data_IF_687280009577
#
_entry.id   IF_687280009577
#
_cell.length_a   1.000
_cell.length_b   1.000
_cell.length_c   1.000
_cell.angle_alpha   90.00
_cell.angle_beta   90.00
_cell.angle_gamma   90.00
#
_symmetry.space_group_name_H-M   'P 1'
#
loop_
_entity.id
_entity.type
_entity.pdbx_description
1 polymer ?
#
# COMPACT_ATOMS: atom_id res chain seq x y z
N UNK A 1 -21.09 -4.53 -29.83
CA UNK A 1 -19.89 -3.91 -28.97
C UNK A 1 -18.71 -3.88 -29.70
N UNK A 2 -18.03 -3.42 -30.54
CA UNK A 2 -16.68 -3.51 -31.03
C UNK A 2 -15.69 -3.34 -30.11
N UNK A 3 -14.92 -4.34 -29.42
CA UNK A 3 -13.88 -4.10 -28.84
C UNK A 3 -12.96 -3.35 -29.70
N UNK A 4 -12.63 -2.08 -28.78
CA UNK A 4 -11.33 -1.03 -28.60
C UNK A 4 -10.17 -1.72 -28.17
N UNK A 5 -9.48 -2.12 -29.31
CA UNK A 5 -7.97 -2.55 -29.42
C UNK A 5 -7.42 -1.62 -28.20
N UNK A 6 -6.76 -2.86 -27.08
CA UNK A 6 -5.69 -2.66 -26.09
C UNK A 6 -4.73 -2.17 -26.62
N UNK A 7 -4.33 -0.69 -26.71
CA UNK A 7 -2.85 -0.65 -27.22
C UNK A 7 -1.92 -0.80 -25.92
N UNK A 8 -1.16 -1.52 -26.09
CA UNK A 8 -0.13 -2.23 -25.23
C UNK A 8 1.00 -1.11 -24.74
N UNK A 9 0.66 -0.98 -23.23
CA UNK A 9 1.53 -0.17 -22.88
C UNK A 9 3.03 -0.36 -23.13
N UNK A 10 3.57 0.93 -23.68
CA UNK A 10 4.55 0.62 -24.16
C UNK A 10 5.69 1.13 -23.41
N UNK A 11 5.62 1.47 -22.31
CA UNK A 11 6.90 2.50 -21.06
C UNK A 11 7.00 1.51 -20.40
N UNK A 12 8.27 1.35 -20.46
CA UNK A 12 8.44 0.39 -18.91
C UNK A 12 8.87 1.45 -18.14
N UNK A 13 8.63 1.03 -16.57
CA UNK A 13 8.12 2.44 -15.79
C UNK A 13 9.61 2.90 -15.47
N UNK A 14 9.78 3.98 -15.06
CA UNK A 14 11.05 5.25 -15.37
C UNK A 14 11.29 5.15 -13.57
N UNK A 15 12.15 5.57 -13.28
CA UNK A 15 12.53 6.47 -11.96
C UNK A 15 12.64 7.56 -11.72
N UNK A 16 11.85 8.05 -11.08
CA UNK A 16 11.75 9.68 -11.10
C UNK A 16 11.55 10.32 -8.98
N UNK A 17 11.89 11.21 -8.76
CA UNK A 17 11.21 11.83 -7.37
C UNK A 17 10.12 12.66 -7.63
N UNK A 18 9.39 12.37 -6.84
CA UNK A 18 8.20 13.28 -6.46
C UNK A 18 8.12 14.52 -5.11
N UNK A 19 8.48 15.50 -5.29
CA UNK A 19 9.15 16.75 -4.50
C UNK A 19 10.28 15.84 -3.67
N UNK A 20 10.69 15.52 -2.53
CA UNK A 20 11.87 14.55 -2.12
C UNK A 20 12.24 13.13 -1.90
N UNK A 21 10.40 12.47 -2.65
CA UNK A 21 10.48 10.89 -2.35
C UNK A 21 11.02 10.44 -3.77
N UNK A 22 11.41 8.95 -3.46
CA UNK A 22 11.68 8.54 -4.52
C UNK A 22 10.70 8.03 -5.54
N UNK A 23 10.30 7.73 -6.67
CA UNK A 23 9.06 7.03 -7.03
C UNK A 23 9.05 6.71 -8.60
N UNK A 24 8.46 5.30 -8.86
CA UNK A 24 8.20 4.72 -10.45
C UNK A 24 7.21 5.62 -10.51
N UNK A 25 7.67 5.96 -11.73
CA UNK A 25 6.43 6.60 -12.91
C UNK A 25 6.10 5.22 -14.25
N UNK A 26 4.60 5.41 -14.33
CA UNK A 26 3.97 4.50 -15.68
C UNK A 26 2.86 5.13 -15.75
N UNK A 27 2.98 4.69 -17.38
CA UNK A 27 1.21 4.88 -17.91
C UNK A 27 1.31 6.39 -18.30
N UNK A 28 0.15 6.67 -18.45
CA UNK A 28 -0.58 8.18 -19.09
C UNK A 28 -1.62 8.23 -18.68
N UNK A 29 -1.80 10.18 -18.67
CA UNK A 29 -3.56 10.19 -17.68
C UNK A 29 -3.23 11.11 -17.16
N UNK A 30 -4.55 11.41 -16.13
CA UNK A 30 -4.37 11.74 -15.02
C UNK A 30 -3.45 11.21 -13.66
N UNK A 31 -2.88 11.77 -12.95
CA UNK A 31 -2.27 11.28 -11.90
C UNK A 31 -3.12 10.64 -11.08
N UNK A 32 -2.22 9.55 -10.40
CA UNK A 32 -2.70 8.29 -9.47
C UNK A 32 -1.49 8.19 -8.55
N UNK A 33 -1.34 8.60 -7.15
CA UNK A 33 -0.74 8.30 -6.18
C UNK A 33 -0.42 7.05 -6.18
N UNK A 34 0.03 6.38 -6.02
CA UNK A 34 -0.23 4.40 -5.91
C UNK A 34 1.02 4.34 -4.37
N UNK A 35 0.48 4.37 -3.11
CA UNK A 35 1.61 4.18 -1.81
C UNK A 35 1.40 2.46 -1.79
N UNK A 36 2.78 1.94 -1.90
CA UNK A 36 2.71 0.57 -1.72
C UNK A 36 2.55 0.07 0.15
N UNK A 37 2.17 -1.56 -0.02
CA UNK A 37 2.19 -2.18 1.20
C UNK A 37 3.59 -1.88 2.19
N UNK A 38 3.38 -2.85 3.04
CA UNK A 38 4.76 -3.13 4.15
C UNK A 38 5.81 -3.67 3.24
N UNK A 39 7.15 -3.16 3.35
CA UNK A 39 7.99 -3.47 2.51
C UNK A 39 9.38 -3.75 3.32
N UNK A 40 10.89 -5.15 3.73
CA UNK A 40 11.63 -5.33 4.39
C UNK A 40 12.47 -3.71 4.57
N UNK A 41 12.45 -2.98 3.05
CA UNK A 41 13.35 -1.55 2.71
C UNK A 41 12.50 -0.53 2.79
N UNK A 42 12.82 -0.02 3.21
CA UNK A 42 12.31 1.65 1.85
C UNK A 42 13.03 2.11 1.00
N UNK A 43 12.15 3.10 0.23
CA UNK A 43 13.29 3.68 -1.12
C UNK A 43 12.56 2.63 -2.01
N UNK A 44 13.07 2.55 -2.95
CA UNK A 44 12.90 2.26 -4.16
C UNK A 44 13.35 1.13 -4.54
N UNK A 45 12.00 -0.07 -5.23
CA UNK A 45 12.40 -1.60 -5.25
C UNK A 45 13.50 -1.88 -6.17
N UNK A 46 14.17 -3.16 -6.51
CA UNK A 46 15.05 -3.00 -7.10
C UNK A 46 14.67 -4.83 -7.75
N UNK A 47 15.15 -5.15 -8.98
CA UNK A 47 15.18 -6.73 -9.29
C UNK A 47 13.42 -7.20 -9.33
N UNK A 48 13.60 -8.10 -8.59
CA UNK A 48 12.66 -9.20 -8.48
C UNK A 48 11.27 -8.16 -8.02
N UNK A 49 11.74 -7.62 -6.51
CA UNK A 49 10.71 -6.63 -5.89
C UNK A 49 10.12 -5.72 -6.75
N UNK A 50 10.85 -4.64 -7.72
CA UNK A 50 10.92 -3.96 -8.21
C UNK A 50 9.60 -4.37 -9.48
N UNK A 51 9.95 -5.49 -10.20
CA UNK A 51 9.07 -6.72 -10.96
C UNK A 51 7.61 -6.60 -10.49
N UNK A 52 7.51 -7.00 -8.97
CA UNK A 52 6.25 -7.24 -8.42
C UNK A 52 5.72 -6.02 -8.31
N UNK A 53 6.08 -5.04 -8.21
CA UNK A 53 5.41 -3.78 -7.79
C UNK A 53 4.76 -3.23 -8.76
N UNK A 54 5.75 -3.24 -10.33
CA UNK A 54 5.35 -2.88 -11.35
C UNK A 54 4.05 -3.39 -11.74
N UNK A 55 3.95 -4.92 -11.47
CA UNK A 55 2.64 -5.91 -11.91
C UNK A 55 1.51 -5.13 -10.90
N UNK A 56 1.69 -4.44 -10.00
CA UNK A 56 0.36 -3.71 -9.23
C UNK A 56 0.17 -2.75 -9.96
N UNK A 57 1.03 -1.55 -10.43
CA UNK A 57 0.63 -0.63 -11.59
C UNK A 57 -0.25 -0.72 -12.25
N UNK A 58 0.61 -1.87 -13.71
CA UNK A 58 0.08 -2.13 -14.66
C UNK A 58 -1.53 -2.36 -15.34
N UNK A 59 -1.96 -2.82 -14.07
CA UNK A 59 -3.72 -2.55 -14.80
C UNK A 59 -3.89 -1.42 -14.74
N UNK A 60 -3.29 -0.74 -14.11
CA UNK A 60 -4.21 1.03 -14.22
C UNK A 60 -3.41 1.89 -15.21
N UNK A 61 -2.01 1.69 -15.60
CA UNK A 61 -1.24 2.32 -16.28
C UNK A 61 -1.92 2.89 -17.92
N UNK A 62 -3.04 1.80 -18.47
CA UNK A 62 -3.53 2.41 -19.59
C UNK A 62 -4.40 3.84 -19.00
N UNK A 63 -4.91 4.06 -17.79
CA UNK A 63 -5.78 5.19 -17.71
C UNK A 63 -5.34 6.24 -16.93
N UNK A 64 -4.14 5.75 -16.33
CA UNK A 64 -3.75 7.25 -15.24
C UNK A 64 -2.08 6.94 -15.22
N UNK A 65 -1.23 8.44 -15.21
CA UNK A 65 -0.12 8.13 -14.89
C UNK A 65 -0.06 8.16 -13.52
N UNK A 66 1.13 6.82 -13.03
CA UNK A 66 1.16 6.45 -11.64
C UNK A 66 1.95 6.99 -11.32
N UNK A 67 1.93 7.17 -10.44
CA UNK A 67 3.06 7.88 -9.37
C UNK A 67 3.51 6.38 -8.58
N UNK A 68 4.02 5.54 -8.27
CA UNK A 68 4.39 4.49 -7.11
C UNK A 68 5.57 5.24 -6.12
N UNK A 69 5.09 6.04 -5.12
CA UNK A 69 5.77 6.64 -4.67
C UNK A 69 6.19 5.54 -3.06
N UNK A 70 7.51 5.46 -2.80
CA UNK A 70 8.09 5.14 -1.94
C UNK A 70 8.63 5.88 -0.56
N UNK A 71 8.62 5.29 0.17
CA UNK A 71 8.66 5.89 1.65
C UNK A 71 10.20 5.84 1.50
N UNK A 72 10.75 7.02 2.07
CA UNK A 72 11.55 7.69 2.79
C UNK A 72 12.87 6.72 3.59
N UNK A 73 14.19 6.76 2.91
CA UNK A 73 14.64 6.14 4.02
C UNK A 73 15.40 6.90 4.91
N UNK A 74 15.97 6.22 6.51
CA UNK A 74 16.65 6.84 7.46
C UNK A 74 15.02 7.06 8.43
N UNK A 75 14.28 6.83 8.19
CA UNK A 75 12.68 7.76 9.28
C UNK A 75 13.66 7.72 10.41
N UNK A 76 12.98 8.89 11.45
CA UNK A 76 13.57 9.35 12.59
C UNK A 76 12.92 8.15 13.26
N UNK A 77 13.73 8.07 14.58
CA UNK A 77 13.07 7.20 15.39
C UNK A 77 11.70 7.77 15.95
N UNK A 78 10.73 7.07 15.87
CA UNK A 78 9.55 7.17 16.74
C UNK A 78 8.40 8.07 15.96
N UNK A 79 9.08 8.58 14.32
CA UNK A 79 8.69 8.86 13.45
C UNK A 79 6.71 8.40 13.28
N UNK A 80 5.85 8.91 13.33
CA UNK A 80 4.39 8.73 13.54
C UNK A 80 3.75 8.25 11.91
N UNK A 81 2.52 7.86 11.90
CA UNK A 81 1.88 7.94 10.48
C UNK A 81 1.95 8.91 10.27
N UNK A 82 1.46 10.47 10.64
CA UNK A 82 1.02 11.61 10.74
C UNK A 82 2.59 12.01 9.60
N UNK A 83 3.82 11.59 9.87
CA UNK A 83 5.22 12.27 9.19
C UNK A 83 5.10 11.48 7.78
N UNK A 84 4.48 10.10 8.23
CA UNK A 84 4.76 9.17 6.93
C UNK A 84 3.91 10.20 5.94
N UNK A 85 2.65 10.82 6.27
CA UNK A 85 1.78 11.19 5.34
C UNK A 85 2.45 12.73 5.06
N UNK A 86 2.76 13.31 6.17
CA UNK A 86 3.49 15.06 5.66
C UNK A 86 4.06 14.76 4.68
N UNK A 87 5.17 13.52 4.20
CA UNK A 87 6.47 13.50 3.69
C UNK A 87 5.54 13.50 1.89
N UNK A 88 4.59 12.48 2.11
CA UNK A 88 3.69 12.39 0.84
C UNK A 88 2.57 13.57 0.55
N UNK A 89 2.26 14.85 1.25
CA UNK A 89 1.60 15.41 1.19
C UNK A 89 2.34 16.76 0.63
N UNK A 90 3.45 16.57 1.07
CA UNK A 90 4.94 17.91 0.51
C UNK A 90 5.34 17.37 -1.06
N UNK A 91 5.97 16.22 -0.94
CA UNK A 91 5.98 15.26 -2.12
C UNK A 91 4.85 16.21 -3.40
N UNK A 92 3.43 15.66 -2.91
CA UNK A 92 2.18 15.67 -4.01
C UNK A 92 2.06 17.49 -4.21
N UNK A 93 2.23 18.19 -3.12
CA UNK A 93 2.14 19.62 -3.20
C UNK A 93 3.50 20.44 -4.26
N UNK A 94 4.55 19.71 -4.27
CA UNK A 94 5.69 20.33 -5.02
C UNK A 94 4.94 19.73 -6.60
N UNK A 95 4.85 18.83 -6.63
CA UNK A 95 4.82 18.41 -8.01
C UNK A 95 2.97 19.03 -8.50
N UNK A 96 2.11 18.65 -8.14
CA UNK A 96 0.61 19.26 -8.40
C UNK A 96 0.06 20.47 -7.63
N UNK A 97 -0.81 21.31 -8.52
CA UNK A 97 -1.18 22.04 -7.97
C UNK A 97 -2.75 21.96 -7.45
N UNK A 98 -3.03 20.51 -8.27
CA UNK A 98 -4.45 20.31 -7.76
C UNK A 98 -4.30 18.73 -7.03
N UNK A 99 -5.74 18.77 -6.12
CA UNK A 99 -5.36 17.54 -5.87
C UNK A 99 -5.49 16.45 -6.26
N UNK A 100 -4.87 14.69 -6.10
CA UNK A 100 -4.47 13.97 -6.70
C UNK A 100 -5.62 12.78 -6.50
N UNK A 101 -5.85 11.58 -7.48
CA UNK A 101 -6.19 10.60 -6.90
C UNK A 101 -5.16 9.77 -6.05
N UNK A 102 -5.44 8.89 -5.22
CA UNK A 102 -4.48 8.61 -4.05
C UNK A 102 -5.29 6.30 -3.71
N UNK A 103 -4.26 5.73 -4.09
CA UNK A 103 -4.31 4.46 -3.92
C UNK A 103 -3.36 3.84 -2.82
N UNK A 104 -4.00 3.37 -1.63
CA UNK A 104 -3.45 2.93 -0.63
C UNK A 104 -3.41 1.41 -0.43
N UNK A 105 -1.78 0.73 -0.52
CA UNK A 105 -2.55 -0.79 -0.17
C UNK A 105 -1.80 -1.26 1.05
N UNK A 106 -2.68 -1.74 1.39
CA UNK A 106 -2.26 -2.33 3.69
C UNK A 106 -1.46 -0.92 4.19
N UNK A 107 -0.30 -0.81 4.66
CA UNK A 107 0.32 -0.12 5.57
C UNK A 107 0.09 1.22 4.68
N UNK A 108 0.30 1.05 3.38
CA UNK A 108 -0.20 2.66 2.43
C UNK A 108 -1.15 3.08 2.04
N UNK A 109 -2.20 2.16 2.50
CA UNK A 109 -3.63 2.62 2.84
C UNK A 109 -3.78 3.22 4.38
N UNK A 110 -3.00 2.84 5.24
CA UNK A 110 -3.10 3.58 6.46
C UNK A 110 -1.96 5.28 6.28
N UNK A 111 -1.41 4.82 5.69
CA UNK A 111 -1.08 6.41 5.26
C UNK A 111 -1.72 6.93 4.60
N UNK A 112 -2.28 6.69 3.29
CA UNK A 112 -3.13 7.67 2.78
C UNK A 112 -4.15 7.93 3.19
N UNK A 113 -5.21 6.85 4.42
CA UNK A 113 -5.96 7.59 5.29
C UNK A 113 -5.73 8.61 6.02
N UNK A 114 -4.58 8.71 6.72
CA UNK A 114 -3.93 10.00 7.65
C UNK A 114 -3.51 10.97 6.63
N UNK A 115 -3.11 10.98 5.25
CA UNK A 115 -2.50 12.08 4.11
C UNK A 115 -4.26 12.60 3.68
N UNK A 116 -5.14 11.58 4.09
CA UNK A 116 -6.74 12.56 3.79
C UNK A 116 -7.04 13.17 4.43
N UNK A 117 -6.94 12.55 5.66
CA UNK A 117 -7.81 13.16 7.01
C UNK A 117 -6.70 14.40 7.34
N UNK A 118 -5.35 14.41 7.11
CA UNK A 118 -4.79 15.59 7.57
C UNK A 118 -4.43 16.56 6.61
N UNK A 119 -4.69 16.12 5.41
CA UNK A 119 -4.24 17.26 4.03
C UNK A 119 -5.08 16.70 3.28
N UNK A 120 -6.16 17.03 3.25
CA UNK A 120 -7.66 16.55 2.48
C UNK A 120 -7.61 17.71 1.04
N UNK A 121 -7.23 18.85 0.67
CA UNK A 121 -6.93 19.59 -0.10
C UNK A 121 -5.66 18.78 -1.29
N UNK A 122 -5.35 17.74 -0.72
CA UNK A 122 -4.10 17.24 -1.60
C UNK A 122 -4.74 15.60 -2.40
N UNK A 123 -6.03 15.54 -1.56
CA UNK A 123 -6.65 14.20 -1.84
C UNK A 123 -7.77 14.11 -2.72
N UNK A 124 -7.71 14.00 -4.32
CA UNK A 124 -9.22 14.13 -5.25
C UNK A 124 -10.42 12.82 -4.64
N UNK A 125 -9.92 11.69 -4.80
CA UNK A 125 -10.66 10.63 -4.44
C UNK A 125 -9.50 9.34 -3.91
N UNK A 126 -9.78 8.56 -2.97
CA UNK A 126 -9.16 7.44 -2.21
C UNK A 126 -9.45 6.30 -2.27
N UNK A 127 -8.16 5.58 -2.75
CA UNK A 127 -8.72 4.10 -2.42
C UNK A 127 -7.95 3.44 -1.63
N UNK A 128 -8.51 2.61 -1.26
CA UNK A 128 -7.90 1.65 0.06
C UNK A 128 -8.04 0.43 -0.28
N UNK A 129 -6.47 -0.36 -1.03
CA UNK A 129 -6.81 -1.87 -0.67
C UNK A 129 -6.26 -2.70 0.11
N UNK A 130 -7.09 -3.53 0.79
CA UNK A 130 -6.75 -4.26 1.77
C UNK A 130 -6.00 -3.54 3.28
N UNK A 131 -6.58 -2.37 3.72
CA UNK A 131 -6.03 -1.22 4.43
C UNK A 131 -7.57 -1.06 5.58
N UNK A 132 -7.64 -0.96 6.37
CA UNK A 132 -9.09 -0.94 7.44
C UNK A 132 -8.40 0.02 8.63
N UNK A 133 -9.16 1.23 9.49
CA UNK A 133 -9.12 2.31 9.98
C UNK A 133 -7.98 2.46 10.72
N UNK A 134 -7.40 0.62 11.50
CA UNK A 134 -6.84 0.28 12.53
C UNK A 134 -6.52 -1.28 12.69
N UNK A 135 -5.58 -1.74 12.89
CA UNK A 135 -5.10 -2.92 13.16
C UNK A 135 -5.76 -3.36 14.29
N UNK A 136 -6.25 -4.89 14.52
CA UNK A 136 -6.48 -5.41 15.75
C UNK A 136 -5.88 -7.08 15.56
N UNK A 137 -6.34 -7.34 16.82
CA UNK A 137 -5.51 -8.88 17.09
C UNK A 137 -4.62 -9.60 16.37
N UNK A 138 -5.12 -10.02 15.35
CA UNK A 138 -3.92 -10.98 14.12
C UNK A 138 -2.94 -9.98 13.97
N UNK A 139 -3.71 -8.68 13.81
CA UNK A 139 -2.72 -7.85 12.61
C UNK A 139 -1.43 -7.07 13.66
N UNK A 140 -2.20 -6.66 14.99
CA UNK A 140 -1.06 -6.13 15.84
C UNK A 140 -0.06 -7.30 16.20
N UNK A 141 -0.03 -8.63 16.88
CA UNK A 141 0.15 -10.09 16.61
C UNK A 141 1.70 -9.94 15.54
N UNK A 142 0.86 -9.56 14.52
CA UNK A 142 1.87 -9.54 13.26
C UNK A 142 2.28 -8.97 13.27
N UNK A 143 2.54 -7.30 13.21
CA UNK A 143 3.48 -6.18 13.92
C UNK A 143 4.50 -6.49 15.04
N UNK A 144 3.60 -7.16 15.99
CA UNK A 144 4.54 -6.63 17.54
C UNK A 144 5.55 -8.13 17.33
N UNK A 145 5.51 -8.82 16.63
CA UNK A 145 6.34 -10.35 16.46
C UNK A 145 7.40 -10.08 15.20
N UNK A 146 6.52 -9.02 14.28
CA UNK A 146 7.78 -8.01 12.92
C UNK A 146 8.75 -7.63 13.92
N UNK A 147 7.90 -6.17 14.60
CA UNK A 147 8.94 -5.22 15.10
C UNK A 147 9.92 -5.75 15.58
N UNK A 148 9.51 -6.49 16.55
CA UNK A 148 11.10 -7.34 17.34
C UNK A 148 11.80 -8.28 16.91
N UNK A 149 11.82 -9.04 15.76
CA UNK A 149 12.93 -9.84 14.78
C UNK A 149 13.16 -8.44 14.18
N UNK A 150 13.06 -7.15 13.53
CA UNK A 150 13.76 -6.03 13.20
C UNK A 150 14.63 -5.52 14.23
N UNK A 151 13.93 -5.31 15.45
CA UNK A 151 14.70 -4.70 16.85
C UNK A 151 15.95 -5.48 16.64
N UNK A 152 15.82 -7.11 16.96
CA UNK A 152 17.05 -7.98 17.05
C UNK A 152 17.85 -7.86 16.12
N UNK A 153 17.27 -7.16 15.05
CA UNK A 153 18.36 -7.82 13.51
C UNK A 153 18.68 -8.74 13.10
N UNK A 154 17.42 -9.78 12.76
CA UNK A 154 16.83 -11.02 13.33
C UNK A 154 16.55 -10.63 11.01
N UNK A 155 17.20 -10.30 9.89
CA UNK A 155 16.83 -10.25 8.96
C UNK A 155 16.22 -11.47 8.32
N UNK A 156 16.46 -11.93 8.29
CA UNK A 156 16.49 -14.04 7.88
C UNK A 156 15.16 -14.11 8.41
N UNK A 157 14.50 -13.79 9.32
CA UNK A 157 13.57 -14.48 9.60
C UNK A 157 12.20 -13.38 9.88
N UNK A 158 12.74 -12.06 9.64
CA UNK A 158 11.75 -11.21 9.16
C UNK A 158 11.06 -11.47 7.40
N UNK A 159 11.66 -12.12 6.60
CA UNK A 159 11.66 -12.98 5.60
C UNK A 159 10.66 -13.85 5.55
N UNK A 160 11.06 -14.92 6.88
CA UNK A 160 10.48 -15.93 6.80
C UNK A 160 9.16 -15.62 7.24
N UNK A 161 9.07 -14.82 7.95
CA UNK A 161 7.52 -14.29 8.55
C UNK A 161 6.84 -13.53 7.74
N UNK A 162 7.21 -12.99 6.60
CA UNK A 162 6.72 -12.09 5.16
C UNK A 162 5.80 -13.37 4.74
N UNK A 163 6.73 -14.29 4.03
CA UNK A 163 6.23 -15.43 3.19
C UNK A 163 5.45 -16.57 4.12
N UNK A 164 5.60 -16.07 5.28
CA UNK A 164 4.79 -17.34 5.92
C UNK A 164 3.45 -16.54 5.92
N UNK A 165 3.24 -15.14 6.34
CA UNK A 165 1.84 -15.01 6.42
C UNK A 165 1.08 -14.41 5.02
N UNK A 166 1.92 -14.51 4.30
CA UNK A 166 1.29 -13.74 2.51
C UNK A 166 0.57 -15.23 1.93
N UNK A 167 1.26 -16.51 2.18
CA UNK A 167 0.76 -17.33 1.70
C UNK A 167 -0.51 -18.10 2.66
N UNK A 168 -1.79 -19.01 1.90
CA UNK A 168 -2.62 -19.57 2.69
C UNK A 168 -1.99 -20.41 3.41
N UNK A 169 -2.54 -20.87 4.59
CA UNK A 169 -2.27 -22.27 5.35
C UNK A 169 -2.28 -23.23 4.82
N UNK A 170 -1.95 -23.79 3.53
CA UNK A 170 -1.90 -25.26 3.39
C UNK A 170 -0.36 -25.50 2.66
N UNK A 171 -0.36 -27.02 2.16
CA UNK A 171 1.21 -27.20 2.02
C UNK A 171 2.65 -26.96 2.09
N UNK A 172 2.43 -25.14 1.65
CA UNK A 172 3.64 -24.49 0.73
C UNK A 172 4.14 -23.60 1.99
N UNK A 173 3.85 -23.56 3.18
CA UNK A 173 4.22 -22.58 4.26
C UNK A 173 5.82 -22.68 4.97
N UNK A 174 6.10 -23.85 4.87
CA UNK A 174 7.48 -24.21 5.02
C UNK A 174 8.55 -23.82 3.88
N UNK A 175 8.12 -24.60 2.94
CA UNK A 175 9.15 -24.36 1.47
C UNK A 175 8.69 -22.88 0.77
N UNK A 176 7.76 -22.07 1.24
CA UNK A 176 7.55 -20.71 1.07
C UNK A 176 8.74 -19.66 1.87
N UNK A 177 8.41 -20.14 3.37
CA UNK A 177 9.19 -19.77 4.30
C UNK A 177 10.98 -19.88 3.98
N UNK A 178 11.32 -20.96 3.47
CA UNK A 178 12.57 -21.56 3.54
C UNK A 178 12.96 -20.62 1.94
N UNK A 179 12.34 -20.70 1.40
CA UNK A 179 12.66 -19.84 -0.39
C UNK A 179 12.88 -18.41 0.19
N UNK A 180 12.36 -17.79 1.13
CA UNK A 180 12.15 -16.39 1.21
C UNK A 180 13.80 -16.08 2.50
N UNK A 181 13.69 -16.93 3.26
CA UNK A 181 15.04 -16.54 3.87
C UNK A 181 15.84 -16.85 2.90
N UNK A 182 15.58 -17.44 2.23
CA UNK A 182 17.41 -17.88 1.25
C UNK A 182 17.29 -16.57 -0.28
N UNK A 183 15.93 -16.12 -0.77
CA UNK A 183 15.66 -14.92 -1.51
C UNK A 183 15.44 -13.75 -1.58
N UNK A 184 15.13 -13.70 -0.04
CA UNK A 184 14.64 -12.09 0.82
C UNK A 184 15.51 -11.32 0.93
N UNK A 185 16.74 -11.84 1.15
CA UNK A 185 17.98 -10.86 1.16
C UNK A 185 18.28 -10.34 0.06
N UNK A 186 17.98 -10.64 -1.31
CA UNK A 186 18.59 -10.71 -2.64
C UNK A 186 17.60 -9.62 -2.89
N UNK A 187 16.25 -10.11 -2.53
CA UNK A 187 15.19 -9.22 -3.01
C UNK A 187 15.49 -7.77 -2.51
N UNK A 188 15.94 -7.63 -1.43
CA UNK A 188 15.83 -6.44 -0.56
C UNK A 188 17.32 -6.70 0.08
N UNK A 189 18.09 -5.83 -1.05
CA UNK A 189 19.15 -5.92 -0.45
C UNK A 189 19.72 -4.78 0.58
N UNK A 190 19.04 -3.36 0.50
CA UNK A 190 19.14 -2.21 1.46
C UNK A 190 18.28 -3.03 3.08
N UNK A 191 17.85 -3.91 3.16
CA UNK A 191 17.16 -4.35 4.02
C UNK A 191 18.75 -4.74 5.08
N UNK A 192 19.54 -4.49 4.93
CA UNK A 192 20.80 -4.17 6.01
C UNK A 192 20.38 -4.12 7.68
N UNK A 193 19.81 -2.90 7.40
CA UNK A 193 19.07 -1.78 8.68
C UNK A 193 18.01 -1.85 8.34
N UNK A 194 17.28 -2.78 9.40
CA UNK A 194 15.39 -3.06 9.86
C UNK A 194 15.03 -2.06 10.84
N UNK A 195 15.43 -0.76 10.90
CA UNK A 195 15.33 0.67 11.37
C UNK A 195 13.78 0.91 10.81
N UNK A 196 14.03 1.37 9.44
CA UNK A 196 13.01 1.68 8.71
C UNK A 196 11.64 1.07 9.26
N UNK A 197 11.79 -0.37 9.00
CA UNK A 197 10.97 -1.37 8.84
C UNK A 197 10.41 -1.29 10.51
N UNK A 198 10.90 -1.12 11.71
CA UNK A 198 10.81 -0.76 12.79
C UNK A 198 9.84 0.31 13.08
N UNK A 199 10.19 1.28 12.25
CA UNK A 199 9.65 2.70 13.07
C UNK A 199 8.10 2.33 11.91
N UNK A 200 8.03 2.14 11.12
CA UNK A 200 6.94 2.09 10.30
C UNK A 200 6.08 0.77 11.12
N UNK A 201 6.50 -0.17 11.31
CA UNK A 201 5.85 -1.02 12.59
C UNK A 201 4.82 -0.55 13.14
N UNK A 202 6.14 0.27 14.02
CA UNK A 202 5.25 0.95 15.46
C UNK A 202 4.21 2.38 15.08
N UNK A 203 5.19 3.04 13.38
CA UNK A 203 3.61 3.65 13.45
C UNK A 203 2.50 2.99 13.59
N UNK A 204 2.35 2.16 12.40
CA UNK A 204 1.08 1.62 12.04
C UNK A 204 0.00 1.13 13.36
N UNK A 205 0.87 0.44 13.96
CA UNK A 205 0.62 0.06 15.15
C UNK A 205 -0.02 0.66 15.94
N UNK A 206 0.28 2.02 16.12
CA UNK A 206 -0.48 3.38 16.82
C UNK A 206 -1.73 3.57 16.17
N UNK A 207 -1.76 3.60 14.89
CA UNK A 207 -2.55 4.07 13.91
C UNK A 207 -4.23 4.08 14.20
N UNK A 208 -5.23 5.31 14.38
CA UNK A 208 -6.43 4.64 14.38
C UNK A 208 -7.23 6.05 13.84
N UNK A 209 -7.70 5.27 12.70
CA UNK A 209 -8.42 6.45 11.82
C UNK A 209 -10.02 7.45 12.74
N UNK A 210 -10.50 6.85 14.17
CA UNK A 210 -11.53 7.12 15.28
C UNK A 210 -10.30 8.35 15.56
N UNK A 211 -9.54 8.48 15.56
CA UNK A 211 -8.65 9.74 16.14
C UNK A 211 -8.24 10.67 15.13
N UNK A 212 -8.86 10.73 14.34
CA UNK A 212 -8.19 11.57 13.04
C UNK A 212 -9.56 12.37 12.69
N UNK A 213 -9.36 13.30 12.07
CA UNK A 213 -11.06 14.39 11.43
C UNK A 213 -11.03 13.35 9.67
N UNK A 214 -12.62 13.70 9.89
CA UNK A 214 -13.10 12.96 8.64
C UNK A 214 -12.75 12.95 7.43
N UNK A 215 -12.58 11.96 7.08
CA UNK A 215 -11.85 11.70 5.45
C UNK A 215 -13.30 12.34 4.88
N UNK A 216 -12.53 13.48 4.09
CA UNK A 216 -13.46 14.51 3.19
C UNK A 216 -13.53 13.96 1.75
N UNK A 217 -12.22 13.31 1.00
CA UNK A 217 -12.67 12.67 0.08
C UNK A 217 -13.24 11.45 -0.27
N UNK A 218 -14.08 11.79 -1.20
CA UNK A 218 -14.45 10.02 -1.79
C UNK A 218 -13.79 9.31 -1.76
N UNK A 219 -14.13 7.72 -1.23
CA UNK A 219 -13.15 6.74 -0.36
C UNK A 219 -14.47 5.23 -1.10
N UNK A 220 -13.27 4.46 -1.45
CA UNK A 220 -13.75 3.51 -2.37
C UNK A 220 -12.73 2.03 -1.27
N UNK A 221 -13.40 1.51 -0.38
CA UNK A 221 -12.48 0.44 0.31
C UNK A 221 -12.58 -0.95 -0.35
N UNK A 222 -11.81 -1.45 -0.71
CA UNK A 222 -11.44 -2.56 -1.24
C UNK A 222 -11.09 -4.00 -0.38
N UNK A 223 -11.79 -5.04 -0.05
CA UNK A 223 -11.60 -5.67 0.63
C UNK A 223 -11.56 -7.31 0.62
N UNK A 224 -10.69 -7.85 0.33
CA UNK A 224 -10.52 -9.70 0.64
C UNK A 224 -11.43 -10.31 1.88
N UNK A 225 -12.54 -11.00 1.41
CA UNK A 225 -13.84 -11.48 2.38
C UNK A 225 -12.80 -12.90 3.36
N UNK A 226 -11.48 -13.38 3.10
CA UNK A 226 -10.60 -14.19 3.55
C UNK A 226 -9.47 -13.47 4.28
N UNK A 227 -9.45 -12.05 4.03
CA UNK A 227 -8.13 -11.15 4.85
C UNK A 227 -7.94 -11.78 6.37
N UNK A 228 -6.47 -11.73 6.59
CA UNK A 228 -6.21 -12.23 7.78
C UNK A 228 -5.72 -11.23 9.17
N UNK A 229 -5.34 -10.45 8.35
CA UNK A 229 -5.46 -9.18 9.39
C UNK A 229 -6.04 -7.72 9.42
N UNK A 230 -7.01 -7.60 8.45
CA UNK A 230 -7.94 -7.14 8.26
C UNK A 230 -9.45 -8.11 8.73
N UNK A 231 -10.13 -8.18 9.81
CA UNK A 231 -11.49 -9.05 9.59
C UNK A 231 -12.87 -8.18 8.74
N UNK A 232 -13.57 -8.84 7.80
CA UNK A 232 -14.57 -7.79 7.26
C UNK A 232 -15.37 -7.01 8.18
N UNK A 233 -15.92 -6.93 9.48
CA UNK A 233 -16.33 -6.07 10.67
C UNK A 233 -15.38 -4.95 10.35
N UNK A 234 -14.23 -4.79 10.66
CA UNK A 234 -13.29 -3.62 10.51
C UNK A 234 -13.11 -2.82 9.22
N UNK A 235 -13.30 -3.30 8.06
CA UNK A 235 -13.61 -2.46 6.56
C UNK A 235 -14.69 -2.23 6.82
N UNK A 236 -16.12 -2.97 7.25
CA UNK A 236 -17.39 -2.24 7.22
C UNK A 236 -17.70 -1.12 8.59
N UNK A 237 -16.79 -1.07 9.88
CA UNK A 237 -16.47 -0.06 10.60
C UNK A 237 -16.02 1.49 10.18
N UNK A 238 -14.40 0.49 9.34
CA UNK A 238 -13.84 1.89 8.10
C UNK A 238 -15.01 2.73 7.61
N UNK A 239 -15.73 2.04 6.97
CA UNK A 239 -16.44 2.55 5.91
C UNK A 239 -17.65 3.50 6.22
N UNK A 240 -18.02 3.28 7.82
CA UNK A 240 -19.02 3.84 8.97
C UNK A 240 -18.27 5.15 9.03
N UNK A 241 -17.04 5.27 9.29
CA UNK A 241 -16.19 6.78 9.79
C UNK A 241 -15.74 7.33 9.28
N UNK A 242 -15.84 6.83 7.30
CA UNK A 242 -15.53 7.91 6.52
C UNK A 242 -16.89 8.33 5.71
N UNK A 243 -17.23 9.46 5.81
CA UNK A 243 -18.87 10.09 5.20
C UNK A 243 -18.92 9.39 3.61
N UNK A 244 -17.85 9.40 2.73
CA UNK A 244 -18.40 9.40 1.22
C UNK A 244 -17.99 7.93 1.37
N UNK A 245 -17.83 6.76 1.71
CA UNK A 245 -17.35 5.59 1.86
C UNK A 245 -18.32 4.86 0.63
N UNK A 246 -17.55 3.96 -0.06
CA UNK A 246 -18.19 3.02 -0.67
C UNK A 246 -17.15 1.61 -0.39
N UNK A 247 -17.87 0.49 0.24
CA UNK A 247 -17.31 -1.01 0.67
C UNK A 247 -17.66 -2.41 -0.33
N UNK A 248 -16.49 -2.66 -1.10
CA UNK A 248 -16.62 -3.83 -1.80
C UNK A 248 -15.44 -4.70 -1.50
N UNK A 249 -16.34 -5.93 -1.18
CA UNK A 249 -15.96 -7.07 -0.12
C UNK A 249 -15.68 -8.38 -1.62
N UNK A 250 -14.61 -8.83 -1.67
CA UNK A 250 -14.31 -9.90 -2.70
C UNK A 250 -14.23 -11.41 -1.79
N UNK A 251 -15.47 -11.92 -1.56
CA UNK A 251 -15.59 -13.32 -0.47
C UNK A 251 -14.56 -14.00 -0.54
N UNK A 252 -13.91 -14.93 -1.77
CA UNK A 252 -12.69 -15.63 -1.85
C UNK A 252 -11.49 -15.27 -1.77
N UNK A 253 -11.21 -13.83 -1.78
CA UNK A 253 -9.90 -12.84 -1.63
C UNK A 253 -9.22 -12.94 -0.38
N UNK A 254 -8.08 -13.11 -0.49
CA UNK A 254 -6.97 -12.67 0.52
C UNK A 254 -7.02 -10.76 0.88
N UNK A 255 -6.02 -11.07 1.82
CA UNK A 255 -4.92 -9.58 1.84
C UNK A 255 -4.22 -9.15 0.75
N UNK A 256 -3.79 -10.23 -0.42
CA UNK A 256 -2.94 -10.19 -1.32
C UNK A 256 -3.39 -10.22 -2.49
N UNK A 257 -4.26 -11.46 -2.28
CA UNK A 257 -5.06 -11.90 -3.77
C UNK A 257 -5.97 -10.70 -3.86
N UNK A 258 -6.44 -9.97 -3.43
CA UNK A 258 -7.57 -9.10 -3.59
C UNK A 258 -6.97 -7.75 -4.78
N UNK A 259 -5.55 -7.10 -4.24
CA UNK A 259 -4.95 -6.73 -5.40
C UNK A 259 -4.87 -7.22 -6.30
N UNK A 260 -4.14 -7.79 -6.92
CA UNK A 260 -4.14 -8.34 -8.05
C UNK A 260 -5.70 -9.24 -8.84
N UNK A 261 -6.77 -8.97 -8.05
CA UNK A 261 -8.04 -9.48 -8.70
C UNK A 261 -8.53 -8.55 -10.05
N UNK A 262 -8.93 -8.84 -11.13
CA UNK A 262 -9.54 -8.37 -12.28
C UNK A 262 -10.61 -7.41 -12.24
N UNK A 263 -11.42 -8.46 -11.37
CA UNK A 263 -13.14 -7.61 -10.67
C UNK A 263 -12.80 -6.11 -10.25
N UNK A 264 -11.89 -6.26 -9.20
CA UNK A 264 -11.69 -5.35 -8.11
C UNK A 264 -10.79 -4.18 -8.65
N UNK A 265 -9.95 -4.59 -9.57
CA UNK A 265 -9.22 -3.67 -10.63
C UNK A 265 -9.99 -2.83 -11.13
N UNK A 266 -10.98 -3.41 -11.93
CA UNK A 266 -11.86 -2.82 -12.97
C UNK A 266 -12.96 -1.76 -12.05
N UNK A 267 -13.20 -2.03 -10.70
CA UNK A 267 -14.18 -1.42 -9.80
C UNK A 267 -13.23 -0.02 -9.52
N UNK A 268 -11.79 -0.33 -9.17
CA UNK A 268 -10.87 0.69 -8.94
C UNK A 268 -10.69 1.82 -9.73
N UNK A 269 -10.75 1.46 -10.87
CA UNK A 269 -10.77 1.88 -12.45
C UNK A 269 -12.20 3.04 -12.55
N UNK A 270 -13.21 2.35 -12.41
CA UNK A 270 -14.48 3.10 -12.86
C UNK A 270 -14.64 3.98 -11.45
N UNK A 271 -14.44 4.13 -10.22
CA UNK A 271 -13.96 4.49 -9.36
C UNK A 271 -13.51 6.04 -9.30
N UNK A 272 -12.21 5.96 -10.24
CA UNK A 272 -11.46 6.53 -10.13
C UNK A 272 -11.50 7.46 -11.49
N UNK A 273 -12.25 6.99 -12.25
CA UNK A 273 -12.93 7.53 -13.68
C UNK A 273 -14.07 8.53 -13.38
N UNK A 274 -14.90 8.04 -12.38
CA UNK A 274 -15.92 8.92 -12.09
C UNK A 274 -16.07 10.25 -11.70
N UNK A 275 -16.86 11.22 -12.49
CA UNK A 275 -16.50 12.83 -11.98
C UNK A 275 -15.54 13.31 -12.70
N UNK A 276 -15.45 12.79 -13.79
CA UNK A 276 -14.05 13.35 -15.06
C UNK A 276 -14.77 14.08 -16.20
#
# INVERSE_FOLDING_TARGET
MKEVPRTRITSAPRESVLGDLPCLVMGSGPPLALLGGLTPENGLPVGLARWLEVQTMTPFAHDFEIYWVARRRGLAKGATMADLAADVADALAAQFTQPVDVLGISTGGSIAQQLAADHPARVRRLVLVSAAGRLENTGRRFQQEMAALAHDGARREVFVRFARDLVPPRRGRAAAGATMAWLGPRLYPHAGDLGDLAVTLAAEDAFDLRELAPIQAPTLIVAGGQDRFYPQALFAETARLIPDATLAIYPRRGHITVVSDPDAQAVIIKFLRAGR
#
